data_IF_945008481360
#
_entry.id   IF_945008481360
#
_cell.length_a   1.000
_cell.length_b   1.000
_cell.length_c   1.000
_cell.angle_alpha   90.00
_cell.angle_beta   90.00
_cell.angle_gamma   90.00
#
_symmetry.space_group_name_H-M   'P 1'
#
loop_
_entity.id
_entity.type
_entity.pdbx_description
1 polymer ?
#
# COMPACT_ATOMS: atom_id res chain seq x y z
N UNK A 1 11.92 17.91 -5.05
CA UNK A 1 12.34 16.81 -4.20
C UNK A 1 11.85 16.35 -3.41
N UNK A 2 10.67 17.55 -2.57
CA UNK A 2 10.39 16.88 -1.32
C UNK A 2 8.91 15.53 -1.96
N UNK A 3 8.41 15.97 -2.99
CA UNK A 3 7.65 15.22 -3.53
C UNK A 3 7.42 13.71 -3.73
N UNK A 4 9.05 13.76 -4.86
CA UNK A 4 9.18 12.47 -4.96
C UNK A 4 9.76 11.64 -3.84
N UNK A 5 10.50 12.30 -2.81
CA UNK A 5 11.08 11.59 -1.41
C UNK A 5 9.70 11.73 -0.92
N UNK A 6 8.68 12.03 -0.41
CA UNK A 6 7.52 11.33 0.28
C UNK A 6 7.09 10.62 -0.48
N UNK A 7 6.33 10.17 -1.74
CA UNK A 7 6.61 8.74 -2.85
C UNK A 7 7.19 7.55 -2.15
N UNK A 8 8.70 7.76 -2.62
CA UNK A 8 9.26 6.54 -2.38
C UNK A 8 9.47 6.63 -1.07
N UNK A 9 9.57 7.43 0.65
CA UNK A 9 9.50 6.26 1.78
C UNK A 9 8.26 6.20 1.86
N UNK A 10 6.61 6.34 0.99
CA UNK A 10 5.77 5.84 1.21
C UNK A 10 5.11 4.38 0.71
N UNK A 11 5.97 4.20 -0.23
CA UNK A 11 6.04 3.28 -1.37
C UNK A 11 7.63 2.34 -0.38
N UNK A 12 8.27 2.30 0.32
CA UNK A 12 8.99 1.86 0.76
C UNK A 12 8.64 1.45 2.05
N UNK A 13 7.73 1.89 2.94
CA UNK A 13 7.11 1.49 4.23
C UNK A 13 6.07 0.49 3.79
N UNK A 14 5.34 0.84 2.95
CA UNK A 14 4.21 -0.07 2.36
C UNK A 14 5.01 -1.29 2.03
N UNK A 15 5.76 -1.41 1.14
CA UNK A 15 6.70 -2.95 0.57
C UNK A 15 7.08 -3.37 1.85
N UNK A 16 8.15 -2.79 2.66
CA UNK A 16 8.29 -3.12 3.96
C UNK A 16 7.77 -4.04 5.21
N UNK A 17 6.58 -3.14 5.13
CA UNK A 17 5.69 -3.02 6.80
C UNK A 17 4.78 -4.08 5.91
N UNK A 18 4.18 -4.72 5.04
CA UNK A 18 3.03 -5.73 4.83
C UNK A 18 4.34 -7.26 4.97
N UNK A 19 5.11 -7.58 4.10
CA UNK A 19 5.73 -8.87 3.88
C UNK A 19 6.45 -8.93 5.92
N UNK A 20 6.94 -7.88 6.28
CA UNK A 20 7.29 -8.10 8.08
C UNK A 20 6.04 -8.47 8.68
N UNK A 21 5.00 -7.51 8.70
CA UNK A 21 4.28 -8.10 9.49
C UNK A 21 3.36 -9.32 9.64
N UNK A 22 3.26 -9.73 7.97
CA UNK A 22 2.40 -11.03 7.55
C UNK A 22 3.77 -12.18 7.88
N UNK A 23 4.75 -11.84 7.89
CA UNK A 23 5.81 -12.97 8.47
C UNK A 23 5.89 -12.96 10.23
N UNK A 24 6.05 -11.91 10.87
CA UNK A 24 5.82 -12.05 12.04
C UNK A 24 4.58 -12.56 12.73
N UNK A 25 2.96 -12.51 11.42
CA UNK A 25 1.81 -12.65 11.87
C UNK A 25 2.37 -14.32 12.05
N UNK A 26 2.99 -14.89 10.79
CA UNK A 26 3.14 -16.62 10.69
C UNK A 26 4.16 -16.84 11.74
N UNK A 27 4.79 -16.48 12.46
CA UNK A 27 5.80 -16.95 13.67
C UNK A 27 4.98 -16.90 14.62
N UNK A 28 4.24 -16.31 14.69
CA UNK A 28 3.16 -16.62 16.28
C UNK A 28 2.24 -17.18 16.26
N UNK A 29 1.26 -17.68 15.13
CA UNK A 29 0.41 -18.23 14.77
C UNK A 29 0.71 -19.55 14.63
N UNK A 30 1.79 -20.18 14.00
CA UNK A 30 2.66 -21.78 13.79
C UNK A 30 1.60 -22.78 13.51
N UNK A 31 0.52 -22.67 12.88
CA UNK A 31 -0.69 -23.54 12.43
C UNK A 31 -0.56 -23.77 10.75
N UNK A 32 -1.40 -24.80 10.43
CA UNK A 32 -1.26 -25.31 9.16
C UNK A 32 -1.66 -24.19 8.20
N UNK A 33 -2.76 -23.08 8.38
CA UNK A 33 -3.38 -22.01 8.37
C UNK A 33 -2.65 -20.75 8.33
N UNK A 34 -2.01 -20.89 8.54
CA UNK A 34 -0.73 -19.67 9.07
C UNK A 34 -0.42 -18.70 8.01
N UNK A 35 -0.27 -19.94 6.95
CA UNK A 35 0.35 -18.62 5.93
C UNK A 35 -0.88 -17.83 5.02
N UNK A 36 -2.24 -18.59 5.07
CA UNK A 36 -3.15 -17.75 3.89
C UNK A 36 -3.93 -16.37 5.59
N UNK A 37 -3.79 -16.46 6.64
CA UNK A 37 -3.98 -15.46 7.96
C UNK A 37 -3.00 -14.88 7.87
N UNK A 38 -1.55 -15.13 7.93
CA UNK A 38 -0.14 -13.99 7.59
C UNK A 38 -0.40 -13.32 5.94
N UNK A 39 -1.06 -13.98 4.95
CA UNK A 39 -1.33 -12.90 3.79
C UNK A 39 -1.85 -12.00 3.97
N UNK A 40 -3.69 -12.02 4.43
CA UNK A 40 -4.35 -11.85 4.97
C UNK A 40 -4.46 -10.59 5.95
N UNK A 41 -3.87 -10.54 6.68
CA UNK A 41 -3.01 -9.77 7.75
C UNK A 41 -1.93 -8.85 6.72
N UNK A 42 -1.14 -9.35 6.47
CA UNK A 42 -0.05 -7.92 5.48
C UNK A 42 -0.87 -7.34 4.83
N UNK A 43 -2.00 -7.74 4.15
CA UNK A 43 -3.00 -6.63 3.74
C UNK A 43 -3.60 -6.33 3.87
N UNK A 44 -4.40 -6.49 5.25
CA UNK A 44 -5.28 -5.63 6.15
C UNK A 44 -4.13 -4.36 6.59
N UNK A 45 -2.90 -4.66 6.93
CA UNK A 45 -1.73 -3.40 7.14
C UNK A 45 -1.52 -2.51 6.10
N UNK A 46 -1.14 -3.03 4.70
CA UNK A 46 -1.25 -2.56 3.58
C UNK A 46 -2.08 -1.49 3.36
N UNK A 47 -3.52 -1.83 3.35
CA UNK A 47 -4.88 -1.55 3.39
C UNK A 47 -4.97 -0.42 4.45
N UNK A 48 -4.88 -0.73 5.89
CA UNK A 48 -4.97 0.57 6.74
C UNK A 48 -3.55 1.85 6.67
N UNK A 49 -2.24 1.58 6.30
CA UNK A 49 -1.50 2.45 6.00
C UNK A 49 -1.54 3.47 4.95
N UNK A 50 -2.49 2.51 3.66
CA UNK A 50 -2.65 3.52 2.63
C UNK A 50 -3.97 3.93 2.82
N UNK A 51 -5.21 4.15 3.76
CA UNK A 51 -5.87 4.69 4.00
C UNK A 51 -5.81 5.51 4.73
N UNK A 52 -5.10 5.67 5.81
CA UNK A 52 -4.48 6.53 6.82
C UNK A 52 -4.07 7.76 6.67
N UNK A 53 -2.75 7.51 5.76
CA UNK A 53 -1.83 8.83 5.26
C UNK A 53 -3.13 9.26 3.88
N UNK A 54 -3.20 8.66 2.99
CA UNK A 54 -4.86 8.85 2.16
C UNK A 54 -5.26 9.73 2.32
N UNK A 55 -6.04 9.76 4.00
CA UNK A 55 -7.31 10.24 4.49
C UNK A 55 -6.51 11.71 4.89
N UNK A 56 -5.26 11.75 5.54
CA UNK A 56 -4.45 13.08 5.66
C UNK A 56 -4.01 14.26 4.86
N UNK A 57 -3.81 12.63 3.44
CA UNK A 57 -3.41 13.93 2.27
C UNK A 57 -4.94 14.89 1.62
N UNK A 58 -5.70 14.02 1.37
CA UNK A 58 -7.14 14.20 1.26
C UNK A 58 -7.40 15.30 1.96
N UNK A 59 -7.12 15.31 3.00
CA UNK A 59 -8.02 16.53 3.69
C UNK A 59 -6.92 17.65 3.88
N UNK A 60 -5.89 17.82 3.15
CA UNK A 60 -4.77 19.15 2.88
C UNK A 60 -4.45 19.27 1.84
N UNK A 61 -5.17 18.51 0.50
CA UNK A 61 -4.52 18.66 -0.79
C UNK A 61 -5.65 18.70 -1.61
N UNK A 62 -5.76 18.87 -2.98
CA UNK A 62 -6.83 18.46 -3.88
C UNK A 62 -7.27 17.17 -4.29
N UNK A 63 -8.25 16.69 -4.47
CA UNK A 63 -8.31 15.44 -4.85
C UNK A 63 -7.55 14.81 -5.86
N UNK A 64 -7.64 15.20 -7.56
CA UNK A 64 -6.72 14.75 -8.53
C UNK A 64 -5.22 14.40 -8.36
N UNK A 65 -3.93 15.34 -7.79
CA UNK A 65 -2.46 15.38 -7.53
C UNK A 65 -2.87 14.15 -6.43
N UNK A 66 -3.32 14.11 -5.49
CA UNK A 66 -3.32 13.31 -4.38
C UNK A 66 -3.71 11.58 -4.78
N UNK A 67 -4.62 11.77 -5.99
CA UNK A 67 -5.07 10.30 -6.37
C UNK A 67 -4.16 9.65 -7.04
N UNK A 68 -3.75 10.62 -7.99
CA UNK A 68 -2.21 9.77 -8.77
C UNK A 68 -0.98 9.97 -8.09
N UNK A 69 -0.50 10.39 -7.17
CA UNK A 69 0.11 10.21 -6.00
C UNK A 69 -0.04 8.55 -5.66
N UNK A 70 -1.25 8.08 -4.97
CA UNK A 70 -1.45 7.62 -4.41
C UNK A 70 -1.77 5.85 -5.28
N UNK A 71 -1.74 6.48 -6.73
CA UNK A 71 -1.26 5.19 -7.68
C UNK A 71 -0.35 5.09 -7.99
N UNK A 72 0.80 6.29 -7.72
CA UNK A 72 2.69 5.82 -8.04
C UNK A 72 3.05 5.07 -6.49
N UNK A 73 2.33 5.24 -5.72
CA UNK A 73 2.50 4.56 -4.03
C UNK A 73 2.74 3.31 -4.28
N UNK A 74 1.42 2.84 -4.71
CA UNK A 74 0.35 1.31 -5.06
C UNK A 74 1.31 1.03 -5.31
N UNK A 75 1.74 1.57 -7.13
CA UNK A 75 2.44 0.76 -8.10
C UNK A 75 3.86 0.31 -7.58
N UNK A 76 4.41 1.61 -7.03
CA UNK A 76 5.89 1.06 -6.33
C UNK A 76 5.88 0.30 -4.77
N UNK A 77 4.92 0.50 -4.19
CA UNK A 77 5.14 -0.32 -2.95
C UNK A 77 4.84 -1.90 -3.49
N UNK A 78 4.13 -2.27 -4.49
CA UNK A 78 3.78 -3.53 -5.24
C UNK A 78 4.88 -3.91 -5.62
N UNK A 79 5.64 -3.13 -6.49
CA UNK A 79 6.98 -3.36 -6.88
C UNK A 79 8.11 -4.05 -5.81
N UNK A 80 7.86 -3.18 -5.07
CA UNK A 80 9.04 -3.31 -4.13
C UNK A 80 8.47 -4.61 -2.79
N UNK A 81 7.46 -5.19 -3.27
CA UNK A 81 7.01 -6.54 -2.61
C UNK A 81 7.25 -7.96 -3.61
N UNK A 82 7.00 -7.29 -5.35
CA UNK A 82 7.56 -8.05 -5.86
C UNK A 82 9.13 -8.23 -5.92
N UNK A 83 10.02 -7.39 -5.71
CA UNK A 83 11.23 -7.49 -5.67
C UNK A 83 12.07 -8.34 -4.91
N UNK A 84 11.38 -8.32 -3.34
CA UNK A 84 11.49 -9.41 -2.08
C UNK A 84 11.06 -10.80 -2.64
N UNK A 85 9.70 -10.79 -3.27
CA UNK A 85 9.54 -12.29 -3.58
C UNK A 85 10.39 -12.86 -4.92
N UNK A 86 11.00 -11.98 -5.65
CA UNK A 86 11.15 -12.49 -6.80
C UNK A 86 13.39 -13.01 -6.19
N UNK A 87 13.88 -12.42 -5.11
CA UNK A 87 14.79 -13.07 -4.59
C UNK A 87 14.84 -14.19 -4.20
N UNK A 88 13.58 -14.77 -3.15
CA UNK A 88 13.53 -16.14 -2.90
C UNK A 88 12.74 -17.06 -4.28
N UNK A 89 11.86 -16.38 -4.75
CA UNK A 89 11.59 -17.54 -5.70
C UNK A 89 11.59 -16.80 -7.37
N UNK A 90 13.18 -16.99 -7.79
CA UNK A 90 13.16 -15.85 -9.62
C UNK A 90 12.32 -16.94 -10.31
N UNK A 91 12.23 -18.13 -10.11
CA UNK A 91 11.43 -19.06 -11.13
C UNK A 91 9.64 -17.94 -10.68
N UNK A 92 9.17 -17.71 -10.30
CA UNK A 92 7.88 -17.57 -10.45
C UNK A 92 7.90 -15.83 -10.29
N UNK A 93 8.75 -14.86 -10.23
CA UNK A 93 9.51 -13.52 -10.56
C UNK A 93 8.18 -13.13 -11.65
N UNK A 94 8.57 -13.57 -12.85
CA UNK A 94 7.31 -12.94 -14.54
C UNK A 94 6.28 -13.02 -13.60
N UNK A 95 5.91 -14.47 -13.15
CA UNK A 95 4.31 -14.69 -13.17
C UNK A 95 4.09 -13.80 -12.11
N UNK A 96 4.43 -13.73 -11.15
CA UNK A 96 4.26 -12.77 -9.88
C UNK A 96 4.37 -11.50 -10.14
N UNK A 97 4.97 -10.70 -11.27
CA UNK A 97 5.11 -9.37 -11.70
C UNK A 97 3.55 -8.89 -12.24
N UNK A 98 2.96 -9.96 -12.95
CA UNK A 98 2.04 -10.19 -14.13
C UNK A 98 0.53 -10.35 -13.29
N UNK A 99 0.44 -11.01 -12.38
CA UNK A 99 -0.72 -12.01 -11.44
C UNK A 99 -0.71 -11.38 -9.89
N UNK A 100 0.31 -11.32 -9.76
CA UNK A 100 0.16 -10.82 -7.89
C UNK A 100 0.64 -9.58 -7.49
N UNK A 101 1.25 -8.35 -8.29
CA UNK A 101 1.62 -7.57 -8.38
C UNK A 101 0.43 -6.44 -8.41
N UNK A 102 -0.82 -6.82 -9.18
CA UNK A 102 -1.23 -5.48 -9.58
C UNK A 102 -2.24 -5.74 -8.43
N UNK A 103 -2.22 -7.09 -8.18
CA UNK A 103 -3.53 -7.31 -7.01
C UNK A 103 -2.27 -7.24 -5.31
N UNK A 104 -1.54 -6.79 -5.40
CA UNK A 104 -1.27 -6.00 -3.92
C UNK A 104 -1.07 -4.57 -4.29
N UNK A 105 -1.11 -3.80 -5.84
CA UNK A 105 -1.47 -2.37 -5.75
C UNK A 105 -2.75 -2.17 -5.60
N UNK A 106 -3.76 -2.95 -6.30
CA UNK A 106 -5.07 -2.82 -5.80
C UNK A 106 -5.39 -3.13 -4.54
N UNK A 107 -5.30 -4.08 -3.22
CA UNK A 107 -4.93 -3.66 -2.26
C UNK A 107 -4.40 -2.50 -1.27
N UNK A 108 -3.79 -1.61 -1.79
CA UNK A 108 -3.07 -0.61 -1.20
C UNK A 108 -4.27 0.51 -1.78
N UNK A 109 -4.21 0.71 -3.09
CA UNK A 109 -4.84 1.83 -3.47
C UNK A 109 -6.20 2.07 -3.64
N UNK A 110 -7.32 0.95 -3.62
CA UNK A 110 -8.28 1.00 -2.85
C UNK A 110 -9.01 1.60 -2.09
N UNK A 111 -8.28 1.54 -0.50
CA UNK A 111 -8.62 1.64 0.52
C UNK A 111 -7.70 3.10 0.37
N UNK A 112 -6.70 3.53 -0.77
CA UNK A 112 -6.01 4.70 -0.41
C UNK A 112 -7.19 5.75 -0.89
N UNK A 113 -7.53 5.59 -2.07
CA UNK A 113 -8.54 6.15 -2.79
C UNK A 113 -10.19 6.52 -2.24
N UNK A 114 -10.45 5.51 -0.78
CA UNK A 114 -11.45 6.02 -0.01
C UNK A 114 -11.14 6.81 0.73
N UNK A 115 -9.88 6.59 1.61
CA UNK A 115 -8.83 7.83 2.25
C UNK A 115 -9.45 9.00 2.06
N UNK A 116 -8.59 9.04 0.42
CA UNK A 116 -8.90 10.39 -0.10
C UNK A 116 -9.86 11.52 -0.50
N UNK A 117 -11.05 10.21 -1.07
CA UNK A 117 -12.29 10.70 -0.83
C UNK A 117 -12.92 11.19 0.46
N UNK A 118 -12.86 10.37 1.34
CA UNK A 118 -13.29 10.86 3.14
C UNK A 118 -12.80 12.01 3.32
N UNK A 119 -11.05 12.19 3.13
CA UNK A 119 -10.13 13.59 3.54
C UNK A 119 -10.93 14.34 2.79
N UNK A 120 -11.30 14.08 1.67
CA UNK A 120 -12.12 15.56 0.89
C UNK A 120 -13.03 16.29 1.64
N UNK A 121 -13.82 15.43 1.78
CA UNK A 121 -14.73 15.76 2.51
C UNK A 121 -14.73 16.46 4.02
N UNK A 122 -13.70 16.53 4.50
CA UNK A 122 -12.99 16.98 5.51
C UNK A 122 -12.23 18.60 5.73
N UNK A 123 -12.48 19.12 4.38
CA UNK A 123 -11.83 20.02 4.39
C UNK A 123 -12.48 20.78 4.61
N UNK A 124 -12.00 22.00 5.33
CA UNK A 124 -12.82 23.50 5.86
C UNK A 124 -13.05 24.23 5.02
N UNK A 125 -14.32 25.25 4.79
CA UNK A 125 -15.18 25.32 3.93
C UNK A 125 -14.02 26.92 3.10
N UNK A 126 -13.28 27.60 4.18
CA UNK A 126 -12.44 28.44 3.31
C UNK A 126 -11.01 28.19 2.72
N UNK A 127 -10.68 26.76 2.51
CA UNK A 127 -10.16 26.06 1.58
C UNK A 127 -10.23 25.79 0.22
N UNK A 128 -11.59 25.85 -0.32
CA UNK A 128 -12.45 24.88 -1.67
C UNK A 128 -12.77 26.72 -2.60
N UNK A 129 -12.33 27.39 -2.21
CA UNK A 129 -12.08 28.58 -3.22
C UNK A 129 -10.95 28.42 -3.93
#
# INVERSE_FOLDING_TARGET
MRTIGAVLLRAAVIAVAMPLCGWLFAMVTGGPDANIGAGLFAFAVGALIGFLWALRDGSRMAFGPVAVRWVLISVLGALGFWVFGAVREPEAALSDLTMVAPTIASFVLVPAIAGVALGATMRPRDARA
#
